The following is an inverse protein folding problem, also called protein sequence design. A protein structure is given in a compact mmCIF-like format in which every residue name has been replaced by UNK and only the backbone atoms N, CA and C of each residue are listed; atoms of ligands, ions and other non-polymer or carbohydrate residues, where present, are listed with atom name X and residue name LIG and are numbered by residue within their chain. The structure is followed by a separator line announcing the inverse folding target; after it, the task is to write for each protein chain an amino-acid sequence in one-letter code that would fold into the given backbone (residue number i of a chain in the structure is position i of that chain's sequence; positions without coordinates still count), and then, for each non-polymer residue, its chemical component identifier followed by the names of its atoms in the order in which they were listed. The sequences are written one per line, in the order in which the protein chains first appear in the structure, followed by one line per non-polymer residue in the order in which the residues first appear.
data_IF_682941809749
#
_entry.id   IF_682941809749
#
_cell.length_a   1.000
_cell.length_b   1.000
_cell.length_c   1.000
_cell.angle_alpha   90.00
_cell.angle_beta   90.00
_cell.angle_gamma   90.00
#
_symmetry.space_group_name_H-M   'P 1'
#
loop_
_entity.id
_entity.type
_entity.pdbx_description
1 polymer ?
#
# COMPACT_ATOMS: atom_id res chain seq x y z
N UNK A 1 6.67 -0.52 0.96
CA UNK A 1 6.07 -0.97 2.48
C UNK A 1 5.72 0.04 2.75
N UNK A 2 4.62 0.66 2.91
CA UNK A 2 3.82 2.08 3.60
C UNK A 2 2.69 2.04 4.90
N UNK A 3 2.38 2.94 5.64
CA UNK A 3 1.49 3.31 6.36
C UNK A 3 0.23 4.31 6.01
N UNK A 4 -0.82 3.52 5.59
CA UNK A 4 -1.88 3.93 4.72
C UNK A 4 -1.99 5.25 5.29
N UNK A 5 -2.68 6.78 4.60
CA UNK A 5 -3.22 7.78 5.66
C UNK A 5 -4.91 7.74 4.92
N UNK A 6 -5.45 6.73 4.91
CA UNK A 6 -7.05 6.09 5.02
C UNK A 6 -7.12 5.07 6.01
N UNK A 7 -7.71 5.77 7.01
CA UNK A 7 -8.28 5.46 8.44
C UNK A 7 -8.45 3.85 8.14
N UNK A 8 -8.77 3.07 9.19
CA UNK A 8 -9.26 1.52 9.59
C UNK A 8 -8.15 0.20 8.21
N UNK A 9 -7.62 1.18 7.41
CA UNK A 9 -6.45 0.55 6.59
C UNK A 9 -4.92 0.14 7.12
N UNK A 10 -4.74 -1.10 7.14
CA UNK A 10 -3.63 -1.61 7.58
C UNK A 10 -2.18 -1.23 6.70
N UNK A 11 -1.35 -1.93 7.55
CA UNK A 11 0.21 -1.35 6.37
C UNK A 11 -0.17 -1.86 5.06
N UNK A 12 0.29 -1.32 4.02
CA UNK A 12 0.03 -1.77 2.54
C UNK A 12 1.83 -2.10 2.28
N UNK A 13 1.48 -3.32 1.76
CA UNK A 13 3.14 -4.20 0.86
C UNK A 13 2.90 -4.47 -0.09
N UNK A 14 3.74 -4.65 -0.79
CA UNK A 14 3.75 -4.81 -2.65
C UNK A 14 5.00 -4.59 -2.69
N UNK A 15 5.29 -4.51 -4.20
CA UNK A 15 6.75 -4.79 -4.71
C UNK A 15 6.86 -3.81 -5.81
N UNK A 16 8.25 -2.90 -5.99
CA UNK A 16 8.10 -1.31 -7.19
C UNK A 16 9.14 -1.63 -7.93
N UNK A 17 9.17 -1.64 -9.10
CA UNK A 17 9.98 -1.57 -9.99
C UNK A 17 9.86 -0.75 -11.27
N UNK A 18 9.56 0.80 -10.95
CA UNK A 18 9.86 2.14 -11.86
C UNK A 18 10.97 3.09 -11.41
N UNK A 19 11.29 3.58 -12.48
CA UNK A 19 12.39 4.93 -12.81
C UNK A 19 11.25 5.50 -12.50
N UNK A 20 10.26 6.32 -12.65
CA UNK A 20 9.56 7.45 -12.73
C UNK A 20 9.69 7.93 -11.24
N UNK A 21 9.59 9.13 -11.28
CA UNK A 21 9.19 9.90 -10.03
C UNK A 21 7.80 10.68 -10.57
N UNK A 22 7.02 10.97 -9.21
CA UNK A 22 6.01 11.46 -9.25
C UNK A 22 5.94 12.65 -8.04
N UNK A 23 5.10 13.66 -8.70
CA UNK A 23 5.28 14.25 -7.56
C UNK A 23 3.37 14.94 -7.66
N UNK A 24 2.83 15.09 -6.44
CA UNK A 24 1.78 15.03 -6.03
C UNK A 24 1.34 16.36 -6.73
N UNK A 25 0.49 17.01 -7.18
CA UNK A 25 -0.32 18.29 -7.82
C UNK A 25 -1.29 18.37 -6.63
N UNK A 26 -1.92 20.06 -6.50
CA UNK A 26 -2.72 20.62 -5.48
C UNK A 26 -4.19 19.73 -5.31
N UNK A 27 -4.00 19.26 -4.22
CA UNK A 27 -5.39 18.94 -3.50
C UNK A 27 -5.34 17.27 -3.27
N UNK A 28 -4.44 16.63 -4.47
CA UNK A 28 -4.00 15.19 -4.06
C UNK A 28 -3.23 14.92 -2.98
N UNK A 29 -3.41 14.27 -2.24
CA UNK A 29 -2.76 13.54 -0.65
C UNK A 29 -2.04 12.00 -1.27
N UNK A 30 -1.17 11.52 -0.86
CA UNK A 30 -0.24 10.35 -0.76
C UNK A 30 -1.45 9.09 -0.41
N UNK A 31 -1.02 8.08 -0.99
CA UNK A 31 -2.14 6.75 -0.24
C UNK A 31 -1.40 6.52 1.26
N UNK A 32 -0.31 6.62 1.34
CA UNK A 32 0.66 6.13 2.40
C UNK A 32 2.07 7.30 2.82
N UNK A 33 2.36 7.10 3.96
CA UNK A 33 3.67 7.14 4.08
C UNK A 33 4.52 6.23 4.11
N UNK A 34 5.50 6.04 3.53
CA UNK A 34 6.62 5.45 2.60
C UNK A 34 7.50 5.34 4.37
N UNK A 35 7.50 3.90 4.33
CA UNK A 35 8.40 3.47 5.42
C UNK A 35 9.62 2.45 5.43
N UNK A 36 9.50 1.58 3.73
CA UNK A 36 10.37 1.30 3.01
C UNK A 36 9.91 0.95 1.61
N UNK A 37 11.49 1.00 1.18
CA UNK A 37 11.38 1.41 -0.59
C UNK A 37 11.31 2.84 -1.02
N UNK A 38 11.11 2.88 -2.28
CA UNK A 38 11.48 3.92 -2.77
C UNK A 38 9.76 4.76 -3.14
N UNK A 39 8.87 4.41 -3.05
CA UNK A 39 7.82 4.96 -3.48
C UNK A 39 7.50 6.10 -4.38
N UNK A 40 6.77 6.93 -4.26
CA UNK A 40 6.75 8.34 -5.26
C UNK A 40 7.97 8.68 -6.07
N UNK A 41 9.49 8.53 -5.01
CA UNK A 41 10.60 8.33 -5.80
C UNK A 41 11.07 10.19 -5.68
N UNK A 42 10.22 10.97 -5.00
CA UNK A 42 10.23 12.43 -5.15
C UNK A 42 11.18 13.11 -3.82
N UNK A 43 11.53 11.67 -2.96
CA UNK A 43 12.64 12.19 -1.65
C UNK A 43 11.23 12.22 -0.36
N UNK A 44 10.27 12.52 -0.54
CA UNK A 44 8.80 13.13 0.75
C UNK A 44 7.99 12.25 0.88
N UNK A 45 9.23 10.98 1.46
CA UNK A 45 8.62 9.73 1.48
C UNK A 45 7.12 9.18 1.45
N UNK A 46 6.77 9.17 0.11
CA UNK A 46 4.98 8.92 0.10
C UNK A 46 5.37 7.81 -1.10
N UNK A 47 4.03 7.52 -0.87
CA UNK A 47 3.78 6.84 -1.16
C UNK A 47 2.12 6.80 -2.18
N UNK A 48 2.38 6.30 -3.57
CA UNK A 48 1.24 6.53 -3.88
C UNK A 48 -0.01 8.07 -4.21
N UNK A 49 -0.94 7.75 -4.42
CA UNK A 49 -1.94 8.94 -4.62
C UNK A 49 -3.16 8.57 -4.22
N UNK A 50 -3.96 9.75 -3.87
CA UNK A 50 -5.75 9.89 -3.56
C UNK A 50 -6.00 10.73 -4.15
N UNK A 51 -7.37 10.95 -5.15
CA UNK A 51 -8.08 12.09 -5.33
C UNK A 51 -9.34 11.93 -5.05
N UNK A 52 -10.29 11.87 -4.28
CA UNK A 52 -11.59 11.73 -4.17
C UNK A 52 -11.92 9.82 -3.75
N UNK A 53 -12.51 9.05 -5.02
CA UNK A 53 -12.18 7.42 -5.23
C UNK A 53 -11.35 7.38 -5.97
N UNK A 54 -10.71 7.67 -6.28
CA UNK A 54 -9.21 7.53 -7.52
C UNK A 54 -7.69 7.39 -6.35
N UNK A 55 -7.43 6.01 -6.41
CA UNK A 55 -6.19 5.92 -5.66
C UNK A 55 -5.26 5.44 -6.73
N UNK A 56 -4.17 5.68 -7.12
CA UNK A 56 -2.66 5.02 -7.95
C UNK A 56 -1.83 4.29 -6.71
N UNK A 57 -0.99 4.13 -6.79
CA UNK A 57 0.18 3.23 -6.42
C UNK A 57 1.17 2.42 -7.08
N UNK A 58 2.40 2.46 -7.30
CA UNK A 58 3.46 1.54 -7.67
C UNK A 58 3.74 0.38 -7.31
N UNK A 59 3.07 -0.01 -6.32
CA UNK A 59 3.34 -1.35 -5.92
C UNK A 59 2.61 -2.53 -6.62
N UNK A 60 2.99 -3.49 -7.09
CA UNK A 60 2.47 -4.50 -7.66
C UNK A 60 2.76 -5.87 -7.06
N UNK A 61 2.61 -6.94 -7.81
CA UNK A 61 2.73 -8.43 -7.32
C UNK A 61 1.36 -8.95 -6.35
N UNK A 62 0.24 -9.18 -7.64
CA UNK A 62 -1.02 -8.03 -7.58
C UNK A 62 -1.17 -7.25 -6.13
N UNK A 63 -1.02 -6.09 -6.74
CA UNK A 63 -1.57 -4.96 -5.33
C UNK A 63 -2.47 -5.35 -4.58
N UNK A 64 -3.90 -5.47 -5.24
CA UNK A 64 -5.29 -5.82 -4.10
C UNK A 64 -4.96 -7.08 -3.41
N UNK A 65 -4.86 -8.02 -4.30
CA UNK A 65 -4.71 -9.75 -3.34
C UNK A 65 -3.91 -9.64 -2.37
N UNK A 66 -2.41 -8.72 -2.13
CA UNK A 66 -1.62 -8.92 -1.26
C UNK A 66 -2.39 -7.72 -0.26
N UNK A 67 -3.34 -6.74 -0.27
CA UNK A 67 -3.59 -5.55 0.76
C UNK A 67 -5.80 -5.99 0.58
N UNK A 68 -6.09 -6.87 1.10
CA UNK A 68 -7.33 -7.20 1.15
C UNK A 68 -8.20 -6.17 1.38
N UNK A 69 -7.70 -5.48 2.92
CA UNK A 69 -8.09 -4.37 2.88
C UNK A 69 -8.60 -3.22 2.42
N UNK A 70 -7.18 -3.03 1.99
CA UNK A 70 -7.50 -2.12 0.20
C UNK A 70 -8.86 -2.20 -0.40
N UNK A 71 -8.63 -3.72 -1.40
CA UNK A 71 -9.28 -4.47 -1.84
C UNK A 71 -11.16 -3.94 -1.55
N UNK A 72 -11.34 -4.25 -0.21
CA UNK A 72 -12.69 -4.31 0.45
C UNK A 72 -13.06 -2.46 0.39
N UNK A 73 -11.86 -1.70 0.77
CA UNK A 73 -12.06 -0.14 0.67
C UNK A 73 -13.01 -0.16 -0.65
N UNK A 74 -12.29 -0.30 -1.64
CA UNK A 74 -12.43 0.00 -3.48
C UNK A 74 -13.69 -0.48 -3.15
N UNK A 75 -14.15 -1.90 -3.13
CA UNK A 75 -15.26 -2.65 -3.39
C UNK A 75 -16.73 -1.65 -2.70
N UNK A 76 -16.44 -1.42 -1.31
CA UNK A 76 -17.22 -0.61 -0.51
C UNK A 76 -18.16 0.90 -0.66
N UNK A 77 -16.75 1.89 -1.52
CA UNK A 77 -16.75 3.06 -2.49
C UNK A 77 -18.21 2.38 -4.10
N UNK A 78 -18.87 1.13 -3.96
CA UNK A 78 -19.19 1.49 -5.24
C UNK A 78 -20.64 0.18 -4.44
N UNK A 79 -20.72 -1.10 -3.90
CA UNK A 79 -21.42 -1.66 -2.97
C UNK A 79 -22.03 -1.81 -1.74
N UNK A 80 -21.56 -0.51 -1.33
CA UNK A 80 -21.45 -0.15 0.38
C UNK A 80 -21.13 -1.11 1.42
N UNK A 81 -21.39 -1.31 2.89
CA UNK A 81 -20.69 -2.50 3.98
C UNK A 81 -20.46 -3.44 2.87
N UNK A 82 -19.43 -4.23 3.55
CA UNK A 82 -19.31 -5.78 2.99
C UNK A 82 -19.27 -6.79 4.38
N UNK A 83 -20.29 -7.66 4.04
CA UNK A 83 -19.47 -8.80 5.01
C UNK A 83 -18.40 -9.63 5.68
N UNK A 84 -18.22 -9.67 6.72
CA UNK A 84 -16.51 -10.38 6.71
C UNK A 84 -16.68 -11.48 6.20
N UNK A 85 -15.22 -11.86 5.75
CA UNK A 85 -14.84 -13.35 4.96
C UNK A 85 -14.01 -13.75 6.16
N UNK A 86 -13.90 -15.27 6.01
CA UNK A 86 -13.02 -16.12 6.71
C UNK A 86 -11.62 -15.97 6.32
N UNK A 87 -11.35 -15.22 6.76
CA UNK A 87 -9.63 -14.74 6.34
C UNK A 87 -8.62 -15.16 6.64
N UNK A 88 -8.63 -16.42 7.16
CA UNK A 88 -7.49 -16.12 8.65
C UNK A 88 -5.66 -16.98 8.05
N UNK A 89 -6.22 -17.66 6.68
CA UNK A 89 -5.12 -18.26 6.21
C UNK A 89 -4.43 -16.81 5.45
N UNK A 90 -4.96 -16.01 4.82
CA UNK A 90 -4.74 -14.63 4.07
C UNK A 90 -3.61 -13.93 5.07
N UNK A 91 -4.41 -13.82 6.87
CA UNK A 91 -4.00 -12.88 7.47
C UNK A 91 -2.81 -13.92 8.04
N UNK A 92 -2.73 -14.82 7.89
CA UNK A 92 -1.57 -15.58 8.40
C UNK A 92 -0.41 -15.01 7.78
N UNK A 93 -0.24 -15.59 6.09
CA UNK A 93 0.18 -15.82 4.80
C UNK A 93 0.71 -14.19 4.84
N UNK A 94 -0.10 -12.93 5.17
CA UNK A 94 -0.04 -11.86 5.51
C UNK A 94 1.13 -11.28 6.77
N UNK A 95 0.72 -11.63 7.80
CA UNK A 95 1.42 -11.79 9.15
C UNK A 95 3.16 -12.39 9.02
N UNK A 96 3.43 -13.95 8.22
CA UNK A 96 4.45 -13.95 8.12
C UNK A 96 5.21 -13.06 6.74
N UNK A 97 4.81 -12.48 5.61
CA UNK A 97 4.70 -11.16 5.04
C UNK A 97 6.47 -10.47 5.76
N UNK A 98 5.21 -9.94 6.83
CA UNK A 98 5.50 -8.62 7.52
C UNK A 98 6.65 -9.19 8.71
N UNK A 99 6.65 -10.18 9.14
CA UNK A 99 8.00 -10.55 9.70
C UNK A 99 9.00 -10.42 9.06
N UNK A 100 9.37 -11.32 7.69
CA UNK A 100 10.20 -11.35 6.75
C UNK A 100 10.53 -10.20 6.65
N UNK A 101 9.56 -8.78 6.12
CA UNK A 101 10.41 -7.34 5.94
C UNK A 101 11.19 -6.99 7.21
N UNK A 102 10.41 -7.26 8.40
CA UNK A 102 11.00 -6.33 9.66
C UNK A 102 12.07 -7.49 9.63
N UNK A 103 12.66 -8.47 9.43
CA UNK A 103 13.79 -8.73 9.67
C UNK A 103 14.73 -9.26 8.88
N UNK A 104 14.66 -8.51 7.42
CA UNK A 104 15.38 -8.38 5.91
C UNK A 104 15.95 -6.41 6.54
N UNK A 105 17.23 -6.86 7.41
CA UNK A 105 18.03 -5.60 6.97
C UNK A 105 18.84 -5.53 5.69
N UNK A 106 18.14 -5.16 4.71
CA UNK A 106 19.10 -5.44 3.38
C UNK A 106 19.56 -3.74 3.51
N UNK A 107 21.08 -4.23 3.59
CA UNK A 107 21.87 -2.98 3.30
C UNK A 107 22.19 -2.38 2.02
N UNK A 108 21.46 -1.56 2.36
CA UNK A 108 21.99 -0.27 1.10
C UNK A 108 23.49 -0.03 0.30
N UNK A 109 24.09 -1.16 0.04
CA UNK A 109 24.90 -0.71 -0.98
C UNK A 109 25.15 0.40 -1.38
N UNK A 110 25.60 1.83 -1.01
CA UNK A 110 25.88 2.74 -1.55
C UNK A 110 26.98 2.74 -2.31
#
# INVERSE_FOLDING_TARGET
LSEPLIDGLPVLTGYENHGAITHLGPGVRPLGRLVHGVGNGGGDNSEGAVSGRILATYMHGPALARNPALADLLLSWTVGDLEPLDDADVEDLRAERLRSLRRGRWRRNR
#
